data_IF_813135650870
#
_entry.id   IF_813135650870
#
_cell.length_a   1.000
_cell.length_b   1.000
_cell.length_c   1.000
_cell.angle_alpha   90.00
_cell.angle_beta   90.00
_cell.angle_gamma   90.00
#
_symmetry.space_group_name_H-M   'P 1'
#
loop_
_entity.id
_entity.type
_entity.pdbx_description
1 polymer ?
#
# COMPACT_ATOMS: atom_id res chain seq x y z
N UNK A 1 -16.50 22.50 19.44
CA UNK A 1 -15.53 22.41 18.81
C UNK A 1 -15.23 21.13 19.03
N UNK A 2 -15.22 20.08 17.93
CA UNK A 2 -15.31 18.48 18.01
C UNK A 2 -14.03 18.66 17.72
N UNK A 3 -13.12 17.13 18.58
CA UNK A 3 -11.78 16.98 18.47
C UNK A 3 -11.70 15.66 17.55
N UNK A 4 -10.55 15.99 17.00
CA UNK A 4 -10.03 14.75 16.25
C UNK A 4 -8.55 14.24 16.65
N UNK A 5 -8.49 13.37 17.07
CA UNK A 5 -7.55 12.32 17.67
C UNK A 5 -6.55 11.93 16.27
N UNK A 6 -5.57 12.47 15.87
CA UNK A 6 -4.55 11.69 14.91
C UNK A 6 -3.39 11.23 15.38
N UNK A 7 -3.75 9.97 15.65
CA UNK A 7 -1.89 9.47 16.08
C UNK A 7 -1.32 8.52 15.12
N UNK A 8 0.03 9.34 15.22
CA UNK A 8 0.98 9.27 13.89
C UNK A 8 1.40 10.19 12.92
N UNK A 9 2.11 10.63 12.54
CA UNK A 9 2.60 11.81 11.84
C UNK A 9 3.61 11.49 10.64
N UNK A 10 3.28 10.20 10.40
CA UNK A 10 4.25 9.92 9.23
C UNK A 10 4.05 10.28 7.93
N UNK A 11 4.68 9.20 7.38
CA UNK A 11 4.56 10.40 5.54
C UNK A 11 3.60 9.94 4.79
N UNK A 12 2.67 9.59 4.96
CA UNK A 12 1.56 8.75 4.66
C UNK A 12 -0.05 9.86 5.35
N UNK A 13 0.22 11.11 6.15
CA UNK A 13 -0.51 11.86 6.78
C UNK A 13 -0.76 13.13 6.46
N UNK A 14 0.47 13.95 5.52
CA UNK A 14 0.64 14.76 5.20
C UNK A 14 -0.75 15.49 4.52
N UNK A 15 -1.54 14.48 3.51
CA UNK A 15 -2.80 14.95 2.43
C UNK A 15 -3.84 14.93 4.16
N UNK A 16 -3.98 13.90 4.85
CA UNK A 16 -4.68 13.68 6.30
C UNK A 16 -5.11 14.96 6.48
N UNK A 17 -3.83 15.35 7.25
CA UNK A 17 -3.59 16.36 8.52
C UNK A 17 -4.22 17.85 7.58
N UNK A 18 -3.65 17.93 6.60
CA UNK A 18 -3.76 19.45 5.66
C UNK A 18 -5.40 19.14 5.39
N UNK A 19 -5.94 18.04 4.90
CA UNK A 19 -7.41 18.55 4.88
C UNK A 19 -8.20 18.86 5.78
N UNK A 20 -8.01 17.68 7.15
CA UNK A 20 -8.78 18.20 8.33
C UNK A 20 -8.36 19.50 8.58
N UNK A 21 -7.64 20.11 8.48
CA UNK A 21 -7.14 21.51 8.98
C UNK A 21 -7.79 22.29 7.97
N UNK A 22 -7.89 22.25 6.79
CA UNK A 22 -8.61 23.04 5.90
C UNK A 22 -10.09 22.92 6.19
N UNK A 23 -10.75 21.99 6.32
CA UNK A 23 -12.09 21.71 6.95
C UNK A 23 -12.10 22.65 8.17
N UNK A 24 -11.50 22.70 9.20
CA UNK A 24 -11.41 22.75 10.83
C UNK A 24 -12.31 23.73 10.81
N UNK A 25 -12.80 24.94 9.94
CA UNK A 25 -13.29 26.22 10.79
C UNK A 25 -15.00 25.98 10.06
N UNK A 26 -14.80 25.32 8.93
CA UNK A 26 -16.31 24.73 8.51
C UNK A 26 -16.92 24.10 9.20
N UNK A 27 -16.25 22.77 9.61
CA UNK A 27 -17.07 21.71 10.65
C UNK A 27 -16.86 22.17 11.82
N UNK A 28 -16.09 23.62 12.77
CA UNK A 28 -16.22 23.38 14.03
C UNK A 28 -15.10 21.94 14.77
N UNK A 29 -13.99 22.00 14.30
CA UNK A 29 -13.30 21.17 14.57
C UNK A 29 -11.46 21.46 15.16
N UNK A 30 -11.19 20.76 16.22
CA UNK A 30 -9.78 21.07 16.80
C UNK A 30 -9.29 19.54 16.56
N UNK A 31 -7.80 19.60 15.72
CA UNK A 31 -7.35 18.49 15.49
C UNK A 31 -5.75 18.38 16.39
N UNK A 32 -6.06 17.33 16.72
CA UNK A 32 -4.87 17.00 18.20
C UNK A 32 -3.72 15.92 17.20
N UNK A 33 -2.80 16.25 17.20
CA UNK A 33 -1.84 14.97 16.14
C UNK A 33 -0.43 14.63 17.26
N UNK A 34 -0.91 13.47 17.51
CA UNK A 34 0.07 12.62 18.15
C UNK A 34 1.52 11.88 17.67
N UNK A 35 2.39 12.08 18.21
CA UNK A 35 3.31 11.62 17.66
C UNK A 35 4.64 10.97 18.64
N UNK A 36 5.54 10.60 18.59
CA UNK A 36 6.30 9.57 19.65
C UNK A 36 7.76 11.06 19.32
N UNK A 37 7.48 11.04 18.11
CA UNK A 37 8.30 12.99 17.93
C UNK A 37 7.95 13.80 17.46
N UNK A 38 7.48 14.88 18.85
CA UNK A 38 6.58 16.33 18.63
C UNK A 38 7.23 16.89 17.27
N UNK A 39 8.61 16.87 16.89
CA UNK A 39 8.80 17.65 16.12
C UNK A 39 8.06 17.21 14.48
N UNK A 40 7.40 16.32 14.09
CA UNK A 40 7.05 15.69 13.22
C UNK A 40 5.22 15.65 12.98
N UNK A 41 4.52 16.08 14.46
CA UNK A 41 3.49 16.53 14.71
C UNK A 41 3.47 18.09 14.28
N UNK A 42 4.59 18.88 14.51
CA UNK A 42 4.59 20.19 14.40
C UNK A 42 4.76 20.54 13.57
N UNK A 43 5.56 19.64 12.63
CA UNK A 43 5.76 19.66 10.69
C UNK A 43 4.50 20.06 10.31
N UNK A 44 3.56 18.86 10.52
CA UNK A 44 2.25 18.81 10.03
C UNK A 44 1.33 19.46 10.03
N UNK A 45 1.27 20.22 11.18
CA UNK A 45 0.20 21.26 11.47
C UNK A 45 0.78 22.60 11.72
N UNK A 46 2.01 23.39 11.20
CA UNK A 46 2.50 24.31 11.40
C UNK A 46 2.12 25.31 12.42
N UNK A 47 1.48 26.56 12.74
CA UNK A 47 1.08 27.39 13.18
C UNK A 47 -0.65 27.56 13.17
N UNK A 48 -1.53 26.39 12.94
CA UNK A 48 -2.88 26.31 12.72
C UNK A 48 -3.77 26.83 13.81
N UNK A 49 -4.35 27.56 14.10
CA UNK A 49 -5.32 28.25 14.93
C UNK A 49 -5.80 26.66 15.62
N UNK A 50 -6.69 25.80 14.86
CA UNK A 50 -7.42 25.00 15.54
C UNK A 50 -6.76 23.37 15.69
N UNK A 51 -5.36 23.36 16.18
CA UNK A 51 -4.45 22.52 15.55
C UNK A 51 -3.64 22.24 17.29
N UNK A 52 -3.73 21.34 17.46
CA UNK A 52 -2.62 21.07 18.80
C UNK A 52 -1.42 19.73 18.26
N UNK A 53 -0.09 19.73 18.20
CA UNK A 53 0.87 18.82 18.29
C UNK A 53 1.20 18.40 20.26
N UNK A 54 1.06 17.05 20.33
CA UNK A 54 1.40 16.50 21.49
C UNK A 54 2.49 14.97 21.41
N UNK A 55 3.48 15.37 22.37
CA UNK A 55 3.46 14.03 22.36
C UNK A 55 3.14 12.58 22.47
N UNK A 56 3.13 11.20 21.66
CA UNK A 56 2.17 10.13 22.30
C UNK A 56 3.04 9.22 21.83
N UNK A 57 3.48 8.48 22.80
CA UNK A 57 3.99 6.77 22.88
C UNK A 57 2.67 6.40 22.91
N UNK A 58 3.10 5.68 22.36
CA UNK A 58 1.36 4.45 22.27
C UNK A 58 1.72 3.14 22.77
N UNK A 59 2.90 3.41 23.57
CA UNK A 59 2.93 1.82 24.20
C UNK A 59 2.79 2.43 26.37
N UNK A 60 2.92 4.27 26.17
CA UNK A 60 2.46 4.77 27.33
C UNK A 60 1.05 4.77 27.36
N UNK A 61 0.67 3.96 28.11
CA UNK A 61 -0.89 3.31 28.80
C UNK A 61 -1.74 4.94 29.23
N UNK A 62 -1.17 5.51 30.06
CA UNK A 62 -2.01 6.63 30.65
C UNK A 62 -1.77 7.57 29.98
N UNK A 63 -0.70 8.42 28.96
CA UNK A 63 -0.66 9.25 27.79
C UNK A 63 -1.98 8.54 26.45
N UNK A 64 -1.87 7.47 26.22
CA UNK A 64 -2.88 7.09 24.87
C UNK A 64 -4.19 7.08 25.89
N UNK A 65 -4.66 6.46 26.74
CA UNK A 65 -5.93 6.67 26.99
C UNK A 65 -6.25 7.97 27.39
N UNK A 66 -5.65 8.93 28.13
CA UNK A 66 -5.98 10.54 28.44
C UNK A 66 -6.24 11.21 26.86
N UNK A 67 -5.34 10.70 25.81
CA UNK A 67 -5.61 11.32 24.50
C UNK A 67 -6.71 10.63 23.80
N UNK A 68 -7.05 9.34 23.94
CA UNK A 68 -8.24 9.34 23.10
C UNK A 68 -9.85 9.80 24.20
N UNK A 69 -9.12 9.56 25.30
CA UNK A 69 -10.49 9.69 26.41
C UNK A 69 -11.26 10.93 25.77
N UNK A 70 -10.14 12.28 25.70
CA UNK A 70 -10.27 13.77 25.06
C UNK A 70 -10.88 13.68 24.01
N UNK A 71 -10.60 12.85 22.80
CA UNK A 71 -11.25 13.00 21.71
C UNK A 71 -12.39 12.78 21.14
N UNK A 72 -13.14 12.84 20.29
CA UNK A 72 -14.85 12.53 19.86
C UNK A 72 -14.20 11.42 18.96
N UNK A 73 -13.31 11.10 18.05
CA UNK A 73 -13.38 10.23 17.59
C UNK A 73 -11.45 10.46 16.99
N UNK A 74 -10.97 9.20 16.80
CA UNK A 74 -9.80 8.54 16.72
C UNK A 74 -9.38 7.81 15.61
N UNK A 75 -8.03 8.98 14.93
CA UNK A 75 -7.43 8.19 13.74
C UNK A 75 -5.69 7.60 13.87
N UNK A 76 -6.17 6.26 13.72
CA UNK A 76 -4.84 5.80 13.50
C UNK A 76 -3.94 5.36 12.85
N UNK A 77 -2.64 5.92 12.49
CA UNK A 77 -2.11 6.14 11.83
C UNK A 77 -0.24 5.24 11.95
N UNK A 78 -0.57 4.45 12.73
CA UNK A 78 0.44 3.70 13.30
C UNK A 78 0.98 2.19 12.24
N UNK A 79 2.04 1.70 12.65
CA UNK A 79 1.95 0.33 12.48
C UNK A 79 1.19 -0.61 13.01
N UNK A 80 0.64 -1.56 11.77
CA UNK A 80 -0.46 -2.30 12.12
C UNK A 80 -0.94 -2.91 13.19
N UNK A 81 0.39 -3.31 13.48
CA UNK A 81 0.78 -4.19 15.28
C UNK A 81 -0.02 -3.29 16.25
N UNK A 82 -0.15 -2.16 16.29
CA UNK A 82 -0.35 -1.02 17.60
C UNK A 82 -1.56 -0.59 17.61
N UNK A 83 -2.66 -1.04 16.25
CA UNK A 83 -3.84 -0.16 15.89
C UNK A 83 -4.80 -1.11 17.24
N UNK A 84 -4.86 -2.34 17.43
CA UNK A 84 -5.15 -3.15 18.79
C UNK A 84 -5.14 -2.39 19.86
N UNK A 85 -4.57 -1.53 20.41
CA UNK A 85 -4.26 -0.94 21.85
C UNK A 85 -5.26 0.28 21.47
N UNK A 86 -5.04 0.87 20.88
CA UNK A 86 -5.82 2.39 20.34
C UNK A 86 -7.12 1.46 20.42
N UNK A 87 -7.33 0.78 19.25
CA UNK A 87 -9.06 0.61 19.45
C UNK A 87 -9.65 -0.30 20.67
N UNK A 88 -8.72 -0.61 22.02
CA UNK A 88 -9.23 -1.44 22.96
C UNK A 88 -9.56 0.07 23.92
N UNK A 89 -8.65 1.16 23.85
CA UNK A 89 -9.19 2.36 24.44
C UNK A 89 -9.96 3.08 23.93
N UNK A 90 -10.53 2.65 21.94
CA UNK A 90 -11.81 3.18 22.00
C UNK A 90 -12.79 2.60 22.27
N UNK A 91 -13.18 1.31 22.77
CA UNK A 91 -13.90 0.78 23.04
C UNK A 91 -14.38 0.73 24.55
N UNK A 92 -13.29 1.27 25.07
CA UNK A 92 -13.47 1.49 26.56
C UNK A 92 -13.91 2.95 26.90
N UNK A 93 -13.61 3.73 26.32
CA UNK A 93 -14.03 5.36 26.20
C UNK A 93 -15.20 6.00 25.48
N UNK A 94 -15.78 4.75 24.28
CA UNK A 94 -16.90 4.86 23.18
C UNK A 94 -16.66 6.26 22.67
N UNK A 95 -15.23 5.76 21.50
CA UNK A 95 -15.02 6.41 20.52
C UNK A 95 -14.94 5.84 18.99
N UNK A 96 -14.95 6.33 17.85
CA UNK A 96 -14.86 5.92 16.61
C UNK A 96 -13.52 5.42 16.42
N UNK A 97 -13.11 4.52 15.54
CA UNK A 97 -11.67 4.85 15.15
C UNK A 97 -11.90 4.73 13.35
N UNK A 98 -10.85 5.44 12.90
CA UNK A 98 -10.50 4.66 11.45
C UNK A 98 -9.34 4.51 11.41
N UNK A 99 -9.04 3.93 10.19
CA UNK A 99 -7.39 3.42 10.00
C UNK A 99 -7.53 2.93 8.71
N UNK A 100 -6.57 3.11 8.03
CA UNK A 100 -5.67 2.69 6.57
C UNK A 100 -5.54 1.13 6.29
N UNK A 101 -5.37 0.90 7.76
CA UNK A 101 -4.86 -0.73 7.87
C UNK A 101 -5.80 -1.60 7.51
N UNK A 102 -5.69 -3.29 7.43
CA UNK A 102 -6.26 -4.30 7.12
C UNK A 102 -6.57 -4.29 8.28
N UNK A 103 -7.90 -5.26 8.87
CA UNK A 103 -8.25 -6.00 9.42
C UNK A 103 -7.28 -7.11 10.06
N UNK A 104 -7.07 -7.03 11.25
CA UNK A 104 -6.22 -8.21 12.49
C UNK A 104 -6.94 -9.06 12.80
N UNK A 105 -7.07 -10.22 13.66
CA UNK A 105 -7.83 -11.24 14.28
C UNK A 105 -8.20 -10.63 15.17
N UNK A 106 -7.29 -9.70 15.56
CA UNK A 106 -7.23 -9.14 16.81
C UNK A 106 -8.26 -8.27 17.02
N UNK A 107 -8.30 -7.45 15.77
CA UNK A 107 -9.64 -6.14 15.42
C UNK A 107 -10.93 -7.15 15.52
N UNK A 108 -10.90 -7.77 14.46
CA UNK A 108 -11.87 -8.67 14.22
C UNK A 108 -12.62 -9.18 15.66
N UNK A 109 -12.13 -9.17 16.77
CA UNK A 109 -12.43 -9.62 17.71
C UNK A 109 -13.46 -8.41 18.52
N UNK A 110 -13.29 -7.27 17.97
CA UNK A 110 -13.65 -6.05 18.73
C UNK A 110 -14.94 -5.88 18.39
N UNK A 111 -15.18 -6.48 17.11
CA UNK A 111 -16.64 -5.97 15.73
C UNK A 111 -17.63 -6.39 16.83
N UNK A 112 -18.12 -7.47 17.83
CA UNK A 112 -19.28 -7.64 18.54
C UNK A 112 -19.62 -6.44 20.03
N UNK A 113 -18.42 -6.00 20.42
CA UNK A 113 -18.26 -4.69 21.50
C UNK A 113 -18.49 -3.48 20.70
N UNK A 114 -17.93 -3.39 19.84
CA UNK A 114 -18.13 -2.21 18.84
C UNK A 114 -19.51 -2.13 18.52
N UNK A 115 -20.12 -3.01 18.06
CA UNK A 115 -21.74 -2.75 17.43
C UNK A 115 -22.56 -2.83 18.80
N UNK A 116 -22.13 -3.49 19.96
CA UNK A 116 -22.84 -3.61 21.35
C UNK A 116 -22.73 -1.84 21.75
N UNK A 117 -21.83 -1.25 21.56
CA UNK A 117 -22.15 0.56 21.86
C UNK A 117 -22.04 1.31 20.77
N UNK A 118 -22.71 0.64 19.87
CA UNK A 118 -22.69 1.37 18.38
C UNK A 118 -21.90 2.33 17.65
N UNK A 119 -20.61 1.91 17.80
CA UNK A 119 -19.03 1.94 17.56
C UNK A 119 -18.79 1.67 16.25
N UNK A 120 -18.31 3.11 14.94
CA UNK A 120 -17.75 3.08 13.71
C UNK A 120 -16.08 2.52 13.98
N UNK A 121 -16.29 0.89 13.51
CA UNK A 121 -14.62 1.05 13.78
C UNK A 121 -14.21 0.27 12.24
N UNK A 122 -13.73 1.98 11.14
CA UNK A 122 -13.25 1.96 9.67
C UNK A 122 -12.37 1.33 9.77
N UNK A 123 -12.22 0.54 9.16
CA UNK A 123 -10.88 0.07 8.74
C UNK A 123 -10.13 -0.25 7.14
N UNK A 124 -9.55 -0.46 6.80
CA UNK A 124 -9.14 -0.33 5.33
C UNK A 124 -9.42 0.39 4.61
N UNK A 125 -9.48 1.60 5.09
CA UNK A 125 -9.93 3.11 4.06
C UNK A 125 -8.96 3.70 3.69
N UNK A 126 -7.88 3.27 3.17
CA UNK A 126 -6.29 3.52 2.40
C UNK A 126 -7.12 3.84 0.89
N UNK A 127 -5.40 3.22 0.58
CA UNK A 127 -5.64 2.90 -1.19
C UNK A 127 -5.88 1.64 -1.54
N UNK A 128 -4.74 0.80 -1.24
CA UNK A 128 -5.05 -0.59 -1.67
C UNK A 128 -3.95 -1.20 0.27
N UNK A 129 -5.32 -1.45 1.18
CA UNK A 129 -6.50 -1.44 0.78
C UNK A 129 -7.17 -0.24 1.00
N UNK A 130 -8.52 0.59 0.34
CA UNK A 130 -9.43 0.69 0.63
C UNK A 130 -9.71 1.69 -0.72
N UNK A 131 -8.96 2.78 -1.68
CA UNK A 131 -10.10 3.16 -3.00
C UNK A 131 -9.75 1.16 -3.89
N UNK A 132 -9.38 1.00 -3.61
CA UNK A 132 -9.30 -0.12 -4.01
C UNK A 132 -10.83 -1.33 -3.84
N UNK A 133 -11.26 -1.31 -2.86
CA UNK A 133 -12.08 -1.59 -2.67
C UNK A 133 -13.23 -0.95 -3.05
N UNK A 134 -13.51 0.46 -3.06
CA UNK A 134 -14.70 1.51 -3.01
C UNK A 134 -15.17 1.50 -4.33
N UNK A 135 -14.05 1.73 -4.93
CA UNK A 135 -14.14 1.57 -6.35
C UNK A 135 -14.34 0.21 -7.23
N UNK A 136 -13.72 -0.75 -6.84
CA UNK A 136 -14.46 -2.14 -7.22
C UNK A 136 -15.68 -2.09 -6.91
N UNK A 137 -16.51 -2.41 -5.75
CA UNK A 137 -17.96 -2.26 -5.54
C UNK A 137 -18.88 -1.20 -6.16
N UNK A 138 -18.16 -0.19 -6.09
CA UNK A 138 -18.89 0.66 -7.05
C UNK A 138 -19.47 0.03 -8.68
N UNK A 139 -18.43 -0.33 -9.32
CA UNK A 139 -18.76 -1.18 -10.53
C UNK A 139 -19.38 -2.46 -10.03
N UNK A 140 -18.79 -3.07 -9.20
CA UNK A 140 -19.44 -4.61 -9.16
C UNK A 140 -21.25 -4.30 -9.32
N UNK A 141 -21.31 -3.26 -8.13
CA UNK A 141 -22.83 -3.13 -7.88
C UNK A 141 -23.31 -2.23 -8.86
N UNK A 142 -22.68 -1.25 -10.11
CA UNK A 142 -23.49 -1.35 -10.92
C UNK A 142 -23.89 -1.99 -12.39
N UNK A 143 -23.17 -3.43 -12.03
CA UNK A 143 -23.26 -4.08 -12.88
C UNK A 143 -24.38 -5.07 -12.43
N UNK A 144 -24.31 -5.09 -11.33
CA UNK A 144 -25.35 -6.36 -10.56
C UNK A 144 -26.81 -5.45 -10.49
N UNK A 145 -27.08 -4.25 -10.87
CA UNK A 145 -28.24 -3.62 -10.48
C UNK A 145 -28.81 -3.57 -12.08
N UNK A 146 -27.96 -3.69 -12.97
CA UNK A 146 -28.04 -3.81 -14.83
C UNK A 146 -28.68 -5.13 -14.63
N UNK A 147 -28.44 -6.19 -13.73
CA UNK A 147 -28.93 -8.02 -13.77
C UNK A 147 -27.80 -8.52 -14.29
N UNK A 148 -26.54 -7.46 -14.00
CA UNK A 148 -25.08 -8.33 -14.67
C UNK A 148 -24.45 -9.51 -13.81
N UNK A 149 -24.19 -10.53 -14.18
CA UNK A 149 -23.27 -11.24 -12.85
C UNK A 149 -21.59 -11.57 -13.38
N UNK A 150 -21.33 -11.08 -12.41
CA UNK A 150 -19.56 -10.91 -12.33
C UNK A 150 -19.36 -12.40 -12.70
N UNK A 151 -18.03 -12.88 -13.63
CA UNK A 151 -16.90 -13.70 -13.90
C UNK A 151 -15.83 -13.27 -13.37
N UNK A 152 -15.45 -12.41 -14.03
CA UNK A 152 -13.81 -12.25 -14.07
C UNK A 152 -13.95 -10.70 -13.36
N UNK A 153 -13.13 -10.82 -11.79
CA UNK A 153 -12.34 -9.42 -11.63
C UNK A 153 -10.46 -9.41 -11.36
N UNK A 154 -10.16 -8.34 -11.63
CA UNK A 154 -8.68 -8.54 -11.32
C UNK A 154 -8.18 -7.11 -11.02
N UNK A 155 -7.38 -6.77 -10.22
CA UNK A 155 -7.31 -5.61 -9.54
C UNK A 155 -5.63 -5.54 -9.23
N UNK A 156 -4.98 -4.32 -9.97
CA UNK A 156 -3.90 -4.47 -9.76
C UNK A 156 -3.63 -2.54 -9.32
N UNK A 157 -2.32 -2.42 -7.91
CA UNK A 157 -1.85 -0.76 -7.65
C UNK A 157 -0.14 -1.16 -7.68
N UNK A 158 -0.29 -0.40 -8.15
CA UNK A 158 1.40 0.40 -7.64
C UNK A 158 1.41 1.98 -7.71
N UNK A 159 2.50 1.97 -6.55
CA UNK A 159 3.22 3.20 -6.03
C UNK A 159 4.59 2.83 -6.68
N UNK A 160 4.47 4.09 -7.44
CA UNK A 160 5.55 4.06 -8.43
C UNK A 160 5.98 5.71 -8.57
N UNK A 161 7.38 6.20 -8.92
CA UNK A 161 7.95 7.64 -9.29
C UNK A 161 6.84 8.11 -10.31
N UNK A 162 6.80 9.20 -10.44
CA UNK A 162 5.99 9.93 -11.65
C UNK A 162 6.95 9.94 -12.74
N UNK A 163 6.51 10.07 -14.23
CA UNK A 163 7.25 9.95 -15.30
C UNK A 163 8.07 11.33 -15.53
N UNK A 164 8.11 12.54 -15.39
CA UNK A 164 8.77 13.37 -15.15
C UNK A 164 10.10 13.55 -14.20
N UNK A 165 9.88 12.52 -13.15
CA UNK A 165 10.83 12.10 -11.86
C UNK A 165 11.48 10.95 -12.16
N UNK A 166 10.94 10.03 -12.64
CA UNK A 166 11.65 8.69 -13.41
C UNK A 166 13.02 8.92 -13.84
N UNK A 167 14.26 8.86 -13.15
CA UNK A 167 15.05 9.40 -13.62
C UNK A 167 16.21 8.03 -12.93
N UNK A 168 16.20 7.08 -12.48
CA UNK A 168 16.69 6.01 -12.53
C UNK A 168 16.18 4.73 -13.42
N UNK A 169 17.39 3.43 -13.43
CA UNK A 169 17.19 2.37 -14.66
C UNK A 169 15.54 1.50 -13.72
N UNK A 170 15.96 1.25 -12.55
CA UNK A 170 14.52 1.00 -11.84
C UNK A 170 13.34 1.23 -12.42
N UNK A 171 13.40 2.42 -12.40
CA UNK A 171 11.52 3.24 -13.00
C UNK A 171 10.78 3.21 -11.59
N UNK A 172 11.70 3.54 -10.35
CA UNK A 172 11.58 3.02 -8.54
C UNK A 172 11.83 3.39 -7.94
N UNK A 173 11.14 4.21 -7.19
CA UNK A 173 11.59 5.25 -6.00
C UNK A 173 10.46 4.77 -4.41
N UNK A 174 11.03 5.18 -3.56
CA UNK A 174 9.90 4.65 -2.68
C UNK A 174 9.60 5.68 -1.89
N UNK A 175 8.05 5.62 -2.36
CA UNK A 175 7.03 6.76 -2.02
C UNK A 175 6.30 6.32 -0.34
N UNK A 176 6.43 5.49 0.54
CA UNK A 176 6.00 4.72 1.65
C UNK A 176 6.99 4.00 2.07
N UNK A 177 7.17 3.41 3.39
CA UNK A 177 7.74 2.66 4.16
C UNK A 177 8.41 1.54 2.90
N UNK A 178 10.26 1.81 3.18
CA UNK A 178 10.88 1.05 2.09
C UNK A 178 10.82 -0.45 2.98
N UNK A 179 11.08 -0.29 4.24
CA UNK A 179 10.79 -1.73 4.95
C UNK A 179 9.55 -2.54 4.27
N UNK A 180 8.61 -2.35 4.31
CA UNK A 180 7.74 -2.95 3.44
C UNK A 180 7.96 -3.23 2.03
N UNK A 181 8.63 -2.47 1.28
CA UNK A 181 8.54 -2.83 -0.01
C UNK A 181 9.74 -3.98 -0.12
N UNK A 182 10.64 -4.12 0.75
CA UNK A 182 11.80 -5.27 0.41
C UNK A 182 11.39 -6.45 1.20
N UNK A 183 10.36 -6.57 1.82
CA UNK A 183 9.48 -7.82 2.32
C UNK A 183 8.29 -7.79 1.74
N UNK A 184 8.21 -7.57 0.54
CA UNK A 184 6.72 -7.58 0.23
C UNK A 184 6.65 -8.82 -0.48
N UNK A 185 5.39 -9.56 -0.27
CA UNK A 185 5.27 -11.33 -1.00
C UNK A 185 5.93 -11.67 -0.06
N UNK A 186 6.92 -11.65 1.08
CA UNK A 186 7.16 -12.72 2.19
C UNK A 186 5.91 -13.52 3.15
N UNK A 187 6.13 -13.93 3.92
CA UNK A 187 4.31 -14.57 5.04
C UNK A 187 4.11 -15.55 3.85
N UNK A 188 4.16 -15.95 3.05
CA UNK A 188 3.04 -17.22 2.35
C UNK A 188 2.91 -16.97 1.06
N UNK A 189 2.35 -18.15 0.48
CA UNK A 189 2.18 -18.26 -1.10
C UNK A 189 1.00 -16.75 -1.40
N UNK A 190 1.29 -16.29 -2.37
CA UNK A 190 -0.19 -15.82 -2.94
C UNK A 190 -1.03 -16.84 -3.67
N UNK A 191 -2.22 -16.67 -3.75
CA UNK A 191 -3.42 -16.88 -3.93
C UNK A 191 -4.36 -16.37 -4.53
N UNK A 192 -4.90 -17.28 -5.56
CA UNK A 192 -5.93 -16.18 -6.50
C UNK A 192 -6.79 -17.99 -6.98
N UNK A 193 -7.63 -17.21 -7.97
CA UNK A 193 -8.83 -17.80 -8.67
C UNK A 193 -8.05 -17.69 -10.52
N UNK A 194 -8.33 -18.42 -11.37
CA UNK A 194 -8.15 -18.29 -12.38
C UNK A 194 -8.72 -19.26 -12.87
N UNK A 195 -9.97 -18.76 -14.25
CA UNK A 195 -10.67 -19.71 -15.07
C UNK A 195 -11.07 -20.97 -13.86
N UNK A 196 -11.41 -20.81 -12.99
CA UNK A 196 -12.44 -21.61 -11.73
C UNK A 196 -11.19 -22.77 -11.36
N UNK A 197 -9.70 -22.39 -11.76
CA UNK A 197 -8.75 -23.12 -11.16
C UNK A 197 -7.76 -22.29 -10.04
N UNK A 198 -7.76 -22.80 -8.77
CA UNK A 198 -7.14 -22.32 -7.70
C UNK A 198 -5.75 -21.83 -7.75
N UNK A 199 -4.61 -21.18 -8.09
CA UNK A 199 -3.75 -20.49 -8.15
C UNK A 199 -2.37 -20.70 -6.99
N UNK A 200 -1.30 -20.84 -6.84
CA UNK A 200 -0.87 -20.63 -5.59
C UNK A 200 0.89 -20.42 -6.41
N UNK A 201 1.40 -19.32 -5.60
CA UNK A 201 2.66 -18.73 -6.41
C UNK A 201 3.86 -18.43 -4.70
N UNK A 202 4.71 -19.30 -4.41
CA UNK A 202 5.56 -19.21 -3.59
C UNK A 202 6.21 -18.15 -3.62
N UNK A 203 6.94 -17.75 -2.83
CA UNK A 203 7.57 -16.24 -2.66
C UNK A 203 8.72 -15.97 -3.35
N UNK A 204 9.60 -17.38 -3.74
CA UNK A 204 10.53 -17.65 -4.30
C UNK A 204 10.14 -17.67 -6.44
N UNK A 205 8.86 -17.63 -6.47
CA UNK A 205 8.43 -17.61 -7.76
C UNK A 205 7.88 -16.60 -8.08
N UNK A 206 7.26 -15.87 -7.18
CA UNK A 206 6.41 -14.92 -7.36
C UNK A 206 6.90 -13.46 -8.29
N UNK A 207 8.20 -12.74 -8.29
CA UNK A 207 8.57 -12.34 -9.17
C UNK A 207 8.44 -13.18 -10.83
N UNK A 208 8.68 -13.89 -11.09
CA UNK A 208 8.92 -14.71 -12.06
C UNK A 208 7.68 -15.06 -12.98
N UNK A 209 7.11 -14.52 -12.26
CA UNK A 209 4.94 -14.46 -13.30
C UNK A 209 4.51 -13.41 -12.90
N UNK A 210 4.52 -12.63 -14.11
CA UNK A 210 4.00 -11.06 -14.39
C UNK A 210 3.32 -11.26 -15.44
N UNK A 211 1.94 -10.14 -15.03
CA UNK A 211 1.09 -10.36 -16.30
C UNK A 211 1.30 -8.49 -16.85
N UNK A 212 1.41 -8.40 -17.98
CA UNK A 212 1.57 -7.33 -18.65
C UNK A 212 0.16 -6.50 -19.14
N UNK A 213 -0.10 -5.03 -18.28
CA UNK A 213 -0.98 -4.02 -18.26
C UNK A 213 -0.50 -2.76 -19.06
N UNK A 214 -1.97 -2.16 -19.41
CA UNK A 214 -1.62 -0.70 -20.52
C UNK A 214 -2.33 -0.03 -19.94
N UNK A 215 -1.81 1.21 -19.23
CA UNK A 215 -2.96 1.97 -18.86
C UNK A 215 -2.82 3.59 -20.08
N UNK A 216 -3.85 4.39 -20.45
CA UNK A 216 -4.08 5.19 -21.51
C UNK A 216 -3.21 6.32 -20.81
N UNK A 217 -2.44 6.53 -21.81
CA UNK A 217 -0.84 7.73 -21.57
C UNK A 217 -0.01 7.86 -20.38
N UNK A 218 -0.19 6.19 -20.11
CA UNK A 218 1.18 6.11 -18.78
C UNK A 218 2.07 4.99 -19.28
N UNK A 219 1.51 4.01 -20.22
CA UNK A 219 2.55 3.12 -20.76
C UNK A 219 2.16 1.79 -20.48
N UNK A 220 3.03 1.21 -19.89
CA UNK A 220 2.79 -0.07 -20.39
C UNK A 220 3.31 -0.83 -18.83
N UNK A 221 3.26 -1.50 -17.69
CA UNK A 221 2.99 -2.14 -16.61
C UNK A 221 3.31 -3.16 -16.70
N UNK A 222 3.77 -4.20 -15.31
CA UNK A 222 3.74 -5.11 -15.23
C UNK A 222 3.34 -5.68 -13.72
N UNK A 223 2.04 -6.86 -13.96
CA UNK A 223 1.44 -6.84 -12.70
C UNK A 223 2.07 -8.09 -12.13
N UNK A 224 2.58 -7.94 -10.93
CA UNK A 224 2.62 -9.74 -10.01
C UNK A 224 1.36 -9.59 -8.69
N UNK A 225 1.05 -11.20 -8.76
CA UNK A 225 0.10 -11.31 -7.63
C UNK A 225 0.58 -10.84 -6.21
N UNK A 226 -0.66 -10.43 -5.56
CA UNK A 226 -0.22 -9.94 -4.34
C UNK A 226 -1.03 -10.75 -3.04
N UNK A 227 -0.29 -11.69 -2.07
CA UNK A 227 -0.71 -12.16 -1.03
C UNK A 227 -2.27 -13.22 -1.45
N UNK A 228 -2.78 -13.03 -0.50
CA UNK A 228 -4.06 -13.75 -1.08
C UNK A 228 -5.42 -13.20 -1.02
N UNK A 229 -5.85 -13.22 -2.57
CA UNK A 229 -6.74 -12.74 -3.19
C UNK A 229 -8.03 -12.90 -2.68
N UNK A 230 -8.52 -14.38 -2.40
CA UNK A 230 -9.50 -15.10 -2.53
C UNK A 230 -10.46 -14.94 -1.33
N UNK A 231 -9.68 -14.27 0.33
CA UNK A 231 -10.05 -14.21 1.04
C UNK A 231 -11.14 -13.00 0.98
N UNK A 232 -10.62 -11.97 -0.29
CA UNK A 232 -12.13 -11.42 -0.61
C UNK A 232 -13.29 -11.50 -1.29
N UNK A 233 -13.10 -12.93 -1.91
CA UNK A 233 -14.55 -13.26 -2.29
C UNK A 233 -15.64 -13.33 -1.88
N UNK A 234 -15.88 -13.94 -0.75
CA UNK A 234 -17.13 -13.55 0.02
C UNK A 234 -17.06 -11.87 0.44
N UNK A 235 -16.05 -11.30 0.84
CA UNK A 235 -16.39 -10.09 0.99
C UNK A 235 -17.13 -9.22 0.33
N UNK A 236 -16.98 -9.48 -1.08
CA UNK A 236 -17.15 -8.45 -2.51
C UNK A 236 -18.67 -9.26 -2.76
N UNK A 237 -18.87 -10.46 -2.20
CA UNK A 237 -20.00 -11.28 -2.81
C UNK A 237 -20.33 -11.85 -3.95
N UNK A 238 -18.59 -12.85 -4.15
CA UNK A 238 -18.04 -13.25 -5.38
C UNK A 238 -17.85 -14.57 -5.53
N UNK A 239 -18.69 -15.63 -4.77
CA UNK A 239 -18.82 -16.47 -4.45
C UNK A 239 -18.86 -17.52 -5.27
N UNK A 240 -19.13 -17.44 -6.57
CA UNK A 240 -19.30 -17.92 -7.73
C UNK A 240 -18.56 -17.48 -8.66
N UNK A 241 -17.43 -16.50 -8.90
CA UNK A 241 -16.51 -15.90 -9.63
C UNK A 241 -15.50 -17.03 -10.27
N UNK A 242 -15.37 -16.89 -11.38
CA UNK A 242 -13.88 -17.73 -12.50
C UNK A 242 -13.13 -17.10 -12.07
N UNK A 243 -12.35 -15.70 -11.77
CA UNK A 243 -11.20 -15.46 -11.83
C UNK A 243 -11.67 -14.41 -10.87
N UNK A 244 -10.62 -14.23 -10.08
CA UNK A 244 -10.43 -13.34 -8.82
C UNK A 244 -8.96 -13.34 -8.65
N UNK A 245 -8.34 -12.14 -9.17
CA UNK A 245 -6.88 -11.79 -9.17
C UNK A 245 -6.42 -10.52 -8.35
N UNK A 246 -5.96 -10.03 -7.68
CA UNK A 246 -5.46 -9.00 -7.03
C UNK A 246 -3.77 -8.69 -6.84
N UNK A 247 -3.14 -7.78 -7.58
CA UNK A 247 -1.65 -7.68 -8.33
C UNK A 247 -1.17 -6.53 -7.52
N UNK A 248 0.03 -6.70 -7.46
CA UNK A 248 0.95 -5.03 -7.33
C UNK A 248 1.68 -5.07 -8.95
N UNK A 249 1.23 -3.33 -9.10
CA UNK A 249 1.93 -3.37 -10.04
C UNK A 249 2.99 -2.37 -10.09
N UNK A 250 3.98 -2.57 -11.09
CA UNK A 250 5.60 -2.15 -11.53
C UNK A 250 5.81 -1.99 -12.74
N UNK A 251 7.06 -1.30 -12.81
CA UNK A 251 7.43 -0.35 -14.16
C UNK A 251 7.91 -2.08 -14.68
N UNK A 252 7.81 -2.09 -16.61
CA UNK A 252 8.45 -3.41 -17.02
C UNK A 252 9.79 -3.87 -16.38
N UNK A 253 9.81 -4.97 -16.69
CA UNK A 253 12.03 -5.20 -15.86
C UNK A 253 12.06 -5.33 -14.77
N UNK A 254 11.28 -4.54 -13.73
CA UNK A 254 11.53 -4.82 -12.05
C UNK A 254 11.35 -5.74 -11.45
N UNK A 255 10.68 -6.42 -12.17
CA UNK A 255 10.15 -7.89 -11.05
C UNK A 255 11.22 -9.08 -11.54
N UNK A 256 12.33 -8.88 -13.22
CA UNK A 256 12.97 -9.36 -13.35
C UNK A 256 13.93 -9.53 -13.12
N UNK A 257 14.29 -7.89 -12.73
CA UNK A 257 15.41 -7.45 -12.00
C UNK A 257 15.42 -7.83 -10.10
N UNK A 258 14.28 -7.41 -9.31
CA UNK A 258 14.11 -7.55 -8.59
C UNK A 258 13.93 -9.07 -7.88
N UNK A 259 13.62 -10.30 -8.63
CA UNK A 259 13.71 -11.51 -8.56
C UNK A 259 15.36 -11.85 -8.71
N UNK A 260 16.39 -11.45 -8.93
CA UNK A 260 17.43 -11.44 -8.53
C UNK A 260 18.13 -11.78 -7.26
N UNK A 261 17.63 -10.47 -6.04
CA UNK A 261 17.42 -10.46 -4.86
C UNK A 261 16.92 -11.67 -3.91
N UNK A 262 15.35 -11.56 -4.59
CA UNK A 262 14.96 -12.69 -4.37
C UNK A 262 15.53 -14.14 -4.06
N UNK A 263 16.09 -14.76 -5.65
CA UNK A 263 16.95 -15.84 -5.49
C UNK A 263 17.91 -15.66 -4.73
N UNK A 264 18.75 -15.03 -4.66
CA UNK A 264 20.21 -15.03 -3.90
C UNK A 264 19.70 -14.92 -1.84
N UNK A 265 18.35 -14.34 -1.44
CA UNK A 265 18.25 -14.67 -0.31
C UNK A 265 18.25 -13.07 0.43
N UNK A 266 18.63 -12.08 -0.06
CA UNK A 266 18.95 -10.81 0.20
C UNK A 266 17.47 -9.86 0.77
N UNK A 267 16.40 -10.05 0.47
CA UNK A 267 15.29 -10.10 0.89
C UNK A 267 14.69 -10.64 1.88
N UNK A 268 15.64 -11.56 3.15
CA UNK A 268 15.07 -12.17 4.29
C UNK A 268 14.98 -11.41 4.73
N UNK A 269 14.61 -11.91 6.01
CA UNK A 269 14.74 -10.76 7.33
C UNK A 269 14.91 -11.96 8.67
N UNK A 270 14.44 -13.18 8.52
CA UNK A 270 14.90 -14.09 9.59
C UNK A 270 15.65 -14.26 10.49
N UNK A 271 16.84 -13.82 9.96
CA UNK A 271 17.95 -13.97 10.71
C UNK A 271 19.25 -13.20 10.49
N UNK A 272 20.16 -12.47 11.32
CA UNK A 272 21.09 -11.41 11.16
C UNK A 272 22.37 -11.81 10.22
N UNK A 273 22.73 -11.29 9.98
CA UNK A 273 24.53 -11.28 9.46
C UNK A 273 25.65 -11.00 10.72
N UNK A 274 26.05 -11.75 11.19
CA UNK A 274 26.92 -11.69 11.71
C UNK A 274 28.49 -10.54 10.95
N UNK A 275 28.70 -9.62 12.44
CA UNK A 275 29.57 -8.48 11.83
C UNK A 275 29.38 -7.54 10.32
N UNK A 276 28.11 -7.34 9.82
CA UNK A 276 27.19 -7.13 9.05
C UNK A 276 27.79 -5.02 8.81
N UNK A 277 28.39 -4.67 10.32
CA UNK A 277 28.98 -3.21 10.43
C UNK A 277 29.93 -2.98 9.64
N UNK A 278 30.87 -4.08 9.30
CA UNK A 278 32.47 -3.81 8.87
C UNK A 278 32.39 -4.48 7.58
N UNK A 279 30.96 -4.88 7.15
CA UNK A 279 30.88 -5.41 5.29
C UNK A 279 30.86 -3.88 4.64
N UNK A 280 31.66 -4.20 3.11
CA UNK A 280 31.37 -3.65 1.90
C UNK A 280 30.14 -3.69 1.81
N UNK A 281 29.58 -3.22 0.53
CA UNK A 281 28.40 -3.76 -0.15
C UNK A 281 28.28 -4.67 -0.99
N UNK A 282 30.22 -4.83 -1.53
CA UNK A 282 30.32 -6.12 -2.49
C UNK A 282 30.54 -6.91 -1.17
N UNK A 283 31.05 -6.68 -0.43
CA UNK A 283 30.91 -8.34 1.13
C UNK A 283 29.92 -8.60 1.01
N UNK A 284 29.05 -8.07 1.53
CA UNK A 284 27.61 -8.39 1.63
C UNK A 284 27.03 -9.16 0.46
N UNK A 285 27.14 -8.94 -0.93
CA UNK A 285 26.46 -9.63 -2.29
C UNK A 285 27.07 -10.67 -1.99
N UNK A 286 28.82 -10.55 -1.99
CA UNK A 286 29.81 -11.87 -2.49
C UNK A 286 29.33 -13.31 -1.01
N UNK A 287 29.11 -12.48 -0.13
CA UNK A 287 27.68 -13.60 1.27
C UNK A 287 27.18 -14.64 0.70
N UNK A 288 26.47 -14.52 -0.20
CA UNK A 288 25.35 -14.72 -1.07
C UNK A 288 25.37 -15.64 -2.06
N UNK A 289 27.38 -15.79 -2.80
CA UNK A 289 27.36 -15.99 -4.07
C UNK A 289 28.63 -17.70 -3.62
N UNK A 290 28.55 -18.34 -4.76
CA UNK A 290 29.69 -19.72 -4.74
C UNK A 290 30.66 -19.15 -4.10
N UNK A 291 31.65 -19.85 -3.30
CA UNK A 291 33.24 -19.22 -3.43
C UNK A 291 33.95 -19.51 -4.50
N UNK A 292 34.71 -19.06 -4.89
CA UNK A 292 35.42 -19.02 -6.33
C UNK A 292 36.65 -18.12 -5.95
N UNK A 293 37.94 -18.49 -5.72
CA UNK A 293 39.50 -18.08 -5.82
C UNK A 293 40.02 -17.09 -6.43
N UNK A 294 39.37 -17.36 -7.77
CA UNK A 294 39.39 -16.49 -9.56
C UNK A 294 38.83 -15.69 -9.56
N UNK A 295 37.16 -15.89 -9.25
CA UNK A 295 36.26 -15.31 -10.34
C UNK A 295 35.87 -13.84 -9.36
N UNK A 296 35.90 -12.86 -9.59
CA UNK A 296 35.05 -11.71 -9.15
C UNK A 296 33.66 -12.02 -8.81
N UNK A 297 33.56 -10.83 -7.82
CA UNK A 297 32.07 -11.05 -7.50
C UNK A 297 30.71 -10.69 -8.29
N UNK A 298 30.82 -9.94 -9.63
CA UNK A 298 30.19 -9.22 -10.65
C UNK A 298 30.17 -10.76 -11.41
N UNK A 299 31.05 -11.47 -11.44
CA UNK A 299 30.82 -12.28 -12.15
C UNK A 299 30.72 -13.36 -11.94
N UNK A 300 30.77 -13.74 -10.21
CA UNK A 300 29.56 -14.96 -9.83
C UNK A 300 28.27 -14.49 -9.37
N UNK A 301 28.04 -12.85 -9.57
CA UNK A 301 26.50 -12.92 -9.09
C UNK A 301 26.01 -13.01 -10.78
N UNK A 302 26.82 -12.89 -11.75
CA UNK A 302 26.16 -13.06 -13.00
C UNK A 302 26.21 -14.33 -13.58
N UNK A 303 26.62 -15.26 -13.08
CA UNK A 303 26.67 -16.84 -13.13
C UNK A 303 25.63 -17.52 -12.87
N UNK A 304 25.41 -17.06 -11.20
CA UNK A 304 24.37 -17.71 -10.40
C UNK A 304 23.25 -17.58 -10.73
N UNK A 305 22.76 -15.96 -11.40
CA UNK A 305 21.52 -15.81 -11.93
C UNK A 305 21.47 -15.82 -13.24
N UNK A 306 22.43 -16.26 -13.48
CA UNK A 306 22.28 -16.88 -15.28
C UNK A 306 22.15 -15.11 -15.97
N UNK A 307 22.62 -13.89 -15.68
CA UNK A 307 22.56 -12.59 -16.21
C UNK A 307 23.58 -12.60 -17.45
N UNK A 308 23.72 -12.21 -18.35
CA UNK A 308 24.81 -11.79 -19.56
C UNK A 308 24.76 -10.28 -19.66
N UNK A 309 26.42 -9.48 -20.04
CA UNK A 309 26.52 -8.62 -19.81
C UNK A 309 26.15 -7.53 -20.29
N UNK A 310 25.27 -7.97 -21.48
CA UNK A 310 24.76 -6.72 -22.55
C UNK A 310 23.41 -7.12 -21.82
N UNK A 311 22.98 -7.88 -20.84
CA UNK A 311 21.46 -7.48 -20.64
C UNK A 311 21.24 -6.26 -19.61
N UNK A 312 19.68 -5.70 -19.86
CA UNK A 312 19.46 -4.31 -19.45
C UNK A 312 19.38 -4.43 -17.64
N UNK A 313 18.89 -5.87 -17.28
CA UNK A 313 19.07 -6.32 -16.08
C UNK A 313 20.26 -5.91 -14.63
N UNK A 314 21.59 -5.95 -16.03
CA UNK A 314 22.70 -5.79 -15.33
C UNK A 314 22.91 -4.51 -15.08
N UNK A 315 22.96 -3.35 -15.85
CA UNK A 315 22.62 -2.04 -15.82
C UNK A 315 22.23 -1.45 -14.80
N UNK A 316 20.71 -2.19 -13.86
CA UNK A 316 20.17 -1.80 -13.00
C UNK A 316 21.11 -2.35 -12.16
N UNK A 317 22.02 -2.99 -11.65
CA UNK A 317 22.50 -3.50 -10.10
C UNK A 317 24.02 -2.73 -10.46
N UNK A 318 24.46 -2.52 -11.83
CA UNK A 318 25.41 -1.36 -11.41
C UNK A 318 25.31 -0.16 -11.16
N UNK A 319 24.21 0.98 -11.57
CA UNK A 319 23.41 1.68 -10.70
C UNK A 319 22.94 1.78 -9.31
N UNK A 320 22.96 1.07 -8.84
CA UNK A 320 22.69 0.71 -7.19
C UNK A 320 24.50 0.73 -6.56
N UNK A 321 24.97 0.48 -7.17
CA UNK A 321 26.45 -0.18 -7.00
C UNK A 321 26.94 -0.76 -5.95
N UNK A 322 25.86 -1.90 -5.84
CA UNK A 322 26.17 -3.00 -4.89
C UNK A 322 27.56 -3.53 -4.88
N UNK A 323 28.58 -3.53 -5.93
CA UNK A 323 29.68 -4.12 -5.68
C UNK A 323 30.28 -3.55 -5.53
N UNK A 324 30.37 -2.34 -4.61
CA UNK A 324 30.81 -1.11 -4.43
C UNK A 324 32.08 -1.49 -3.39
N UNK A 325 33.27 -1.18 -3.03
CA UNK A 325 34.04 -1.87 -2.09
C UNK A 325 34.60 -0.56 -1.08
N UNK A 326 34.19 0.89 -1.41
CA UNK A 326 34.37 1.91 -0.43
C UNK A 326 32.84 2.29 0.47
N UNK A 327 31.61 1.58 -0.12
CA UNK A 327 30.36 2.18 0.60
C UNK A 327 30.07 0.66 1.80
N UNK A 328 30.20 1.22 2.92
CA UNK A 328 30.33 0.65 3.82
C UNK A 328 28.53 0.05 4.74
N UNK A 329 28.24 -1.09 5.11
CA UNK A 329 26.91 -1.10 5.68
C UNK A 329 26.76 -0.79 7.11
N UNK A 330 27.40 -0.54 7.47
CA UNK A 330 27.29 0.20 8.73
C UNK A 330 26.41 0.37 9.82
N UNK A 331 25.37 -1.49 9.89
CA UNK A 331 24.66 -1.60 10.61
C UNK A 331 24.81 -2.72 11.38
N UNK A 332 24.65 -2.84 12.80
CA UNK A 332 25.40 -4.10 13.43
C UNK A 332 24.24 -4.93 13.26
N UNK A 333 24.43 -6.07 13.19
CA UNK A 333 24.14 -7.18 13.05
C UNK A 333 22.35 -7.16 12.57
N UNK A 334 22.74 -6.95 11.37
CA UNK A 334 21.96 -6.64 10.63
C UNK A 334 20.83 -7.41 9.73
N UNK A 335 19.60 -7.90 9.56
CA UNK A 335 19.44 -9.12 8.38
C UNK A 335 19.48 -8.75 7.30
N UNK A 336 19.59 -9.86 6.29
CA UNK A 336 19.84 -9.29 4.65
C UNK A 336 18.88 -8.04 4.15
N UNK A 337 17.34 -8.37 4.68
CA UNK A 337 17.04 -7.48 3.92
C UNK A 337 17.24 -5.97 4.45
N UNK A 338 17.41 -5.68 5.77
CA UNK A 338 17.61 -4.54 6.35
C UNK A 338 19.52 -3.69 5.49
N UNK A 339 19.88 -4.31 5.14
CA UNK A 339 21.10 -4.19 4.57
C UNK A 339 20.55 -3.60 2.80
N UNK A 340 20.09 -5.10 2.13
CA UNK A 340 19.53 -4.29 1.18
C UNK A 340 18.51 -3.33 1.29
N UNK A 341 17.67 -3.22 1.99
CA UNK A 341 17.00 -1.52 2.39
C UNK A 341 17.86 -0.22 2.38
N UNK A 342 18.90 -0.50 3.09
CA UNK A 342 19.78 0.85 3.54
C UNK A 342 20.39 0.97 1.99
N UNK A 343 21.21 -0.19 1.01
CA UNK A 343 21.26 -0.31 -0.18
C UNK A 343 20.48 0.99 -1.46
N UNK A 344 19.37 0.38 -1.01
CA UNK A 344 18.56 0.70 -2.41
C UNK A 344 18.12 2.53 -1.76
N UNK A 345 18.26 2.72 -0.55
CA UNK A 345 17.65 4.19 0.05
C UNK A 345 18.86 4.76 -0.71
N UNK A 346 19.97 4.53 -1.17
CA UNK A 346 21.19 5.49 -1.27
C UNK A 346 20.44 5.84 -3.49
N UNK A 347 19.65 5.21 -3.26
CA UNK A 347 19.34 5.48 -5.24
C UNK A 347 17.62 5.51 -5.21
N UNK A 348 16.93 5.23 -4.31
CA UNK A 348 15.13 5.26 -4.31
C UNK A 348 14.90 6.13 -3.31
N UNK A 349 15.41 7.21 -3.18
CA UNK A 349 14.82 8.00 -2.40
C UNK A 349 14.45 9.34 -2.70
N UNK A 350 13.33 9.62 -2.66
CA UNK A 350 13.00 10.87 -3.62
C UNK A 350 13.37 11.71 -3.43
N UNK A 351 14.00 12.62 -4.04
CA UNK A 351 14.28 14.44 -3.85
C UNK A 351 13.37 15.41 -3.34
N UNK A 352 13.49 16.59 -3.22
CA UNK A 352 12.80 17.50 -2.99
C UNK A 352 11.63 17.54 -3.72
N UNK A 353 11.91 17.71 -4.96
CA UNK A 353 10.91 18.13 -5.68
C UNK A 353 10.34 17.05 -6.67
N UNK A 354 11.03 15.75 -5.77
CA UNK A 354 10.51 14.48 -6.71
C UNK A 354 8.95 14.15 -6.59
N UNK A 355 8.17 13.85 -7.71
CA UNK A 355 6.87 13.20 -7.52
C UNK A 355 6.56 12.04 -7.59
N UNK A 356 5.45 11.19 -6.74
CA UNK A 356 5.69 9.99 -7.22
C UNK A 356 3.93 9.81 -8.01
N UNK A 357 3.46 8.42 -8.02
CA UNK A 357 2.68 8.19 -8.96
C UNK A 357 1.85 6.86 -8.20
N UNK A 358 0.64 7.16 -8.06
CA UNK A 358 -0.28 6.00 -7.92
C UNK A 358 -0.82 5.86 -8.69
N UNK A 359 -0.99 4.14 -9.22
CA UNK A 359 -1.54 4.03 -10.94
C UNK A 359 -2.56 2.36 -9.96
N UNK A 360 -3.79 2.62 -10.51
CA UNK A 360 -4.62 1.29 -9.85
C UNK A 360 -5.51 1.19 -11.35
N UNK A 361 -5.33 -0.60 -11.84
CA UNK A 361 -5.88 -1.05 -12.86
C UNK A 361 -7.05 -2.06 -12.15
N UNK A 362 -8.36 -1.66 -12.21
CA UNK A 362 -9.28 -3.18 -12.55
C UNK A 362 -9.97 -3.31 -13.39
N UNK A 363 -10.07 -5.02 -14.13
CA UNK A 363 -10.44 -5.16 -14.57
C UNK A 363 -11.94 -6.00 -14.50
N UNK A 364 -13.19 -5.63 -14.83
CA UNK A 364 -14.41 -6.63 -14.95
C UNK A 364 -14.67 -7.27 -15.73
N UNK A 365 -14.97 -8.51 -15.80
CA UNK A 365 -15.51 -9.59 -17.04
C UNK A 365 -16.89 -9.86 -16.34
N UNK A 366 -18.13 -9.58 -17.04
CA UNK A 366 -19.55 -9.96 -16.44
C UNK A 366 -20.12 -10.72 -17.59
N UNK A 367 -21.20 -11.25 -17.41
CA UNK A 367 -21.91 -11.80 -18.25
C UNK A 367 -23.48 -10.95 -18.25
N UNK A 368 -24.46 -10.38 -19.13
CA UNK A 368 -25.68 -9.58 -19.43
C UNK A 368 -26.07 -9.65 -20.97
N UNK A 369 -27.58 -10.27 -20.36
CA UNK A 369 -28.24 -10.58 -21.18
C UNK A 369 -27.95 -12.35 -21.93
N UNK A 370 -27.32 -13.06 -21.81
CA UNK A 370 -26.35 -13.95 -21.98
C UNK A 370 -25.24 -13.78 -22.81
N UNK A 371 -24.90 -12.68 -22.94
CA UNK A 371 -23.55 -11.91 -23.49
C UNK A 371 -22.42 -11.78 -22.54
N UNK A 372 -21.46 -11.98 -23.01
CA UNK A 372 -20.05 -11.36 -22.16
C UNK A 372 -19.68 -10.23 -22.57
N UNK A 373 -19.11 -9.04 -21.32
CA UNK A 373 -18.91 -7.11 -21.39
C UNK A 373 -17.72 -7.32 -20.64
N UNK A 374 -16.85 -6.55 -20.94
CA UNK A 374 -15.73 -6.29 -20.18
C UNK A 374 -15.76 -4.89 -19.68
N UNK A 375 -15.71 -4.14 -18.43
CA UNK A 375 -15.60 -3.27 -18.31
C UNK A 375 -13.39 -2.96 -17.81
N UNK A 376 -12.74 -2.07 -18.07
CA UNK A 376 -11.70 -1.88 -17.73
C UNK A 376 -11.90 -0.24 -17.02
N UNK A 377 -10.95 -0.12 -15.53
CA UNK A 377 -11.63 0.75 -15.01
C UNK A 377 -9.70 1.50 -14.46
N UNK A 378 -9.84 2.89 -14.62
CA UNK A 378 -7.92 2.93 -14.39
C UNK A 378 -8.37 4.24 -13.46
N UNK A 379 -7.14 4.15 -12.30
CA UNK A 379 -6.95 5.57 -11.77
C UNK A 379 -5.58 6.03 -12.15
N UNK A 380 -5.01 7.34 -12.29
CA UNK A 380 -3.94 7.82 -12.08
C UNK A 380 -3.77 8.92 -10.86
N UNK A 381 -2.69 8.92 -10.40
CA UNK A 381 -2.67 10.08 -9.71
C UNK A 381 -1.28 10.70 -9.65
N UNK A 382 -1.10 11.93 -9.49
CA UNK A 382 0.33 12.38 -9.34
C UNK A 382 0.74 12.96 -7.97
N UNK A 383 1.17 13.34 -7.05
CA UNK A 383 2.15 13.72 -6.22
C UNK A 383 3.01 15.73 -6.56
N UNK A 384 2.91 15.98 -5.48
CA UNK A 384 2.88 17.38 -5.69
C UNK A 384 4.51 17.45 -5.13
N UNK A 385 5.03 16.66 -4.51
CA UNK A 385 6.88 16.67 -4.05
C UNK A 385 7.10 15.55 -2.74
N UNK A 386 7.81 15.15 -2.32
CA UNK A 386 8.20 14.33 -1.67
C UNK A 386 7.37 14.60 -0.07
N UNK A 387 6.72 15.06 0.21
CA UNK A 387 5.78 15.74 1.10
C UNK A 387 4.04 15.18 0.75
N UNK A 388 4.13 15.84 -0.31
CA UNK A 388 2.87 15.94 -0.35
C UNK A 388 2.61 14.78 -1.80
N UNK A 389 3.02 13.43 -1.35
CA UNK A 389 2.89 12.49 -2.40
C UNK A 389 1.55 12.09 -2.68
N UNK A 390 1.73 11.11 -3.82
CA UNK A 390 0.15 10.20 -3.97
C UNK A 390 -0.15 9.42 -3.62
N UNK A 391 0.80 8.77 -2.81
CA UNK A 391 0.96 8.03 -2.11
C UNK A 391 0.14 8.25 -0.87
N UNK A 392 0.30 9.98 -0.12
CA UNK A 392 0.18 10.26 0.94
C UNK A 392 -1.78 10.57 0.66
N UNK A 393 -1.52 11.10 -0.57
CA UNK A 393 -2.74 11.81 -1.23
C UNK A 393 -4.24 10.80 -1.00
N UNK A 394 -4.01 9.48 -1.28
CA UNK A 394 -4.80 8.50 -1.89
C UNK A 394 -4.46 7.47 -0.82
N UNK A 395 -3.65 7.91 0.28
CA UNK A 395 -3.95 7.23 1.69
C UNK A 395 -5.01 8.06 2.72
N UNK A 396 -4.28 9.09 2.63
CA UNK A 396 -5.01 10.25 3.56
C UNK A 396 -6.08 10.72 3.55
N UNK A 397 -6.14 11.35 1.90
CA UNK A 397 -8.01 11.39 1.86
C UNK A 397 -8.87 10.60 2.17
N UNK A 398 -9.32 9.69 1.46
CA UNK A 398 -10.09 8.55 2.37
C UNK A 398 -10.27 8.45 3.59
N UNK A 399 -9.08 8.22 4.44
CA UNK A 399 -9.51 8.45 5.82
C UNK A 399 -9.81 9.79 6.71
N UNK A 400 -9.24 10.95 5.83
CA UNK A 400 -10.10 11.81 6.13
C UNK A 400 -11.33 12.50 6.53
N UNK A 401 -11.74 11.88 5.11
CA UNK A 401 -13.34 12.28 4.53
C UNK A 401 -14.35 11.08 5.20
N UNK A 402 -13.62 9.63 5.64
CA UNK A 402 -14.71 9.17 5.96
C UNK A 402 -14.71 9.60 7.55
N UNK A 403 -13.48 9.95 8.23
CA UNK A 403 -13.72 10.50 9.32
C UNK A 403 -14.73 11.85 9.77
N UNK A 404 -15.02 12.40 9.00
CA UNK A 404 -15.90 13.73 9.20
C UNK A 404 -17.31 12.86 8.85
N UNK A 405 -17.39 11.66 8.21
CA UNK A 405 -18.84 11.44 7.66
C UNK A 405 -18.94 10.85 8.10
N UNK A 406 -18.27 10.29 9.58
CA UNK A 406 -18.77 9.40 10.42
C UNK A 406 -19.23 10.68 11.13
N UNK A 407 -18.20 11.62 12.12
CA UNK A 407 -18.45 12.58 12.63
C UNK A 407 -19.90 13.41 12.59
N UNK A 408 -20.21 13.25 10.79
CA UNK A 408 -21.33 14.01 10.65
C UNK A 408 -22.35 13.22 10.47
N UNK A 409 -22.31 11.84 11.28
CA UNK A 409 -23.32 10.22 11.22
C UNK A 409 -23.89 10.36 9.76
N UNK A 410 -22.96 10.41 8.70
CA UNK A 410 -23.66 10.22 7.25
C UNK A 410 -23.08 8.89 6.96
N UNK A 411 -21.95 8.18 7.86
CA UNK A 411 -21.86 6.79 8.28
C UNK A 411 -22.04 6.10 9.68
N UNK A 412 -23.22 5.64 9.50
CA UNK A 412 -23.67 5.08 11.01
C UNK A 412 -23.67 3.50 11.26
N UNK A 413 -23.15 2.87 10.34
CA UNK A 413 -23.39 1.24 10.56
C UNK A 413 -22.62 0.98 11.67
N UNK A 414 -22.93 0.37 12.82
CA UNK A 414 -21.89 -0.04 14.08
C UNK A 414 -21.03 -1.12 13.59
N UNK A 415 -19.80 -1.10 14.03
CA UNK A 415 -19.22 -2.35 13.73
C UNK A 415 -17.58 -2.29 13.58
N UNK A 416 -16.75 -3.28 13.55
CA UNK A 416 -15.68 -3.34 12.60
C UNK A 416 -16.17 -4.23 11.02
N UNK A 417 -15.78 -2.83 10.32
CA UNK A 417 -15.84 -2.74 9.17
C UNK A 417 -14.97 -2.01 7.90
N UNK A 418 -14.95 -2.70 6.53
CA UNK A 418 -14.67 -1.89 5.67
C UNK A 418 -15.10 -1.33 4.90
N UNK A 419 -14.87 -0.39 3.80
CA UNK A 419 -15.40 0.15 2.56
C UNK A 419 -16.45 -0.06 1.58
N UNK A 420 -17.23 -1.51 1.69
CA UNK A 420 -17.91 -2.05 0.90
C UNK A 420 -19.01 -1.55 0.89
N UNK A 421 -19.88 -1.18 1.51
CA UNK A 421 -21.02 -0.31 1.41
C UNK A 421 -21.29 0.74 0.86
N UNK A 422 -22.48 1.12 -0.10
CA UNK A 422 -22.92 2.16 -0.92
C UNK A 422 -22.90 3.35 0.07
N UNK A 423 -23.22 3.20 1.24
CA UNK A 423 -23.50 4.47 2.31
C UNK A 423 -21.95 4.78 2.42
N UNK A 424 -20.81 4.02 2.30
CA UNK A 424 -19.54 4.45 2.80
C UNK A 424 -18.66 4.81 1.37
N UNK A 425 -18.72 3.69 0.02
CA UNK A 425 -18.12 4.56 -1.07
C UNK A 425 -18.99 5.03 -1.86
N UNK A 426 -19.84 5.29 -1.53
CA UNK A 426 -20.26 6.67 -3.07
C UNK A 426 -20.31 8.25 -2.28
N UNK A 427 -19.90 8.48 -1.39
CA UNK A 427 -19.78 10.17 -0.65
C UNK A 427 -18.19 10.12 -0.86
N UNK A 428 -17.50 8.87 -0.27
CA UNK A 428 -16.00 8.88 -0.38
C UNK A 428 -15.47 8.80 -1.78
N UNK A 429 -15.91 8.62 -2.69
CA UNK A 429 -15.66 8.17 -3.91
C UNK A 429 -16.08 9.61 -4.47
N UNK A 430 -16.89 10.24 -4.61
CA UNK A 430 -17.46 11.52 -5.10
C UNK A 430 -16.63 12.74 -4.82
N UNK A 431 -16.54 12.89 -3.33
CA UNK A 431 -15.38 13.40 -2.95
C UNK A 431 -14.37 13.75 -3.68
N UNK A 432 -13.30 12.43 -3.67
CA UNK A 432 -12.70 12.20 -4.18
C UNK A 432 -11.78 12.53 -5.24
N UNK A 433 -12.79 12.99 -6.44
CA UNK A 433 -13.00 13.54 -7.31
C UNK A 433 -12.69 15.23 -7.46
N UNK A 434 -12.94 15.57 -6.85
CA UNK A 434 -12.44 16.87 -6.16
C UNK A 434 -10.99 17.06 -6.12
N UNK A 435 -10.60 16.33 -5.59
CA UNK A 435 -9.31 15.85 -5.46
C UNK A 435 -8.14 15.44 -6.20
N UNK A 436 -8.81 15.16 -7.66
CA UNK A 436 -8.21 14.76 -8.58
C UNK A 436 -8.01 12.61 -8.61
N UNK A 437 -8.46 12.42 -7.82
CA UNK A 437 -8.55 10.55 -7.63
C UNK A 437 -10.12 9.99 -8.23
N UNK A 438 -10.01 9.87 -9.41
CA UNK A 438 -11.01 9.73 -10.43
C UNK A 438 -10.93 8.50 -10.87
N UNK A 439 -11.79 7.41 -11.42
CA UNK A 439 -11.91 6.49 -11.83
C UNK A 439 -11.98 6.93 -13.64
N UNK A 440 -11.51 6.21 -14.65
CA UNK A 440 -12.20 6.06 -16.29
C UNK A 440 -12.46 4.94 -16.45
N UNK A 441 -13.46 4.70 -16.61
CA UNK A 441 -14.13 3.06 -16.85
C UNK A 441 -13.93 3.47 -19.00
N UNK A 442 -13.79 2.34 -19.17
CA UNK A 442 -14.06 1.54 -20.76
C UNK A 442 -14.58 0.06 -20.67
N UNK A 443 -15.40 0.51 -21.13
CA UNK A 443 -16.32 -0.88 -21.85
C UNK A 443 -15.30 -1.12 -23.38
N UNK A 444 -14.95 -2.46 -23.27
CA UNK A 444 -13.79 -3.27 -24.45
C UNK A 444 -14.57 -4.83 -24.53
N UNK A 445 -13.87 -5.10 -25.65
CA UNK A 445 -14.29 -6.44 -25.72
C UNK A 445 -13.93 -7.32 -24.59
N UNK A 446 -14.34 -8.15 -24.31
CA UNK A 446 -14.25 -9.55 -23.44
C UNK A 446 -13.43 -10.65 -23.89
N UNK A 447 -11.65 -10.66 -23.69
CA UNK A 447 -11.07 -11.22 -24.48
C UNK A 447 -10.48 -12.65 -23.27
N UNK A 448 -11.64 -12.42 -21.90
CA UNK A 448 -10.86 -13.24 -20.87
C UNK A 448 -9.67 -13.41 -20.45
N UNK A 449 -9.45 -14.70 -19.96
CA UNK A 449 -7.83 -14.68 -19.78
C UNK A 449 -6.95 -14.65 -21.09
N UNK A 450 -6.24 -13.42 -21.26
CA UNK A 450 -5.17 -13.69 -22.82
C UNK A 450 -4.10 -14.07 -22.11
N UNK A 451 -3.68 -15.52 -22.96
CA UNK A 451 -2.02 -16.11 -22.62
C UNK A 451 -1.33 -15.05 -23.35
N UNK A 452 -1.74 -13.92 -24.19
CA UNK A 452 -0.52 -13.54 -25.15
C UNK A 452 -0.08 -11.98 -24.33
N UNK A 453 -0.43 -11.93 -22.96
CA UNK A 453 -0.15 -10.77 -22.13
C UNK A 453 0.98 -11.44 -21.06
N UNK A 454 1.62 -13.31 -21.23
CA UNK A 454 2.60 -13.76 -20.64
C UNK A 454 3.65 -13.63 -20.95
#
# INVERSE_FOLDING_TARGET
MRKILVIGSGKSTSYLIKYLLDKSTEENLHIIVGDIQLSNAKKMIGNHENAQAIVLDVFDKDSREKAVKNADIVISMLPARFHIEVAKDCIAYNKNMVTASYISPEMQMLDKAAKEKGLVFMNEIGVDPGIDHMSAMQVIDSIRDKGGKIILFESFTGGLVAPESDNNLWNYKFTWNPRNVVVAGQGGAAKFLQENTYKYIPYNRLFRRTEFLEVDGFGRFEGYANRDSLKYQSVYGLENIQTLYRGTMRRVGFSRAWNAFVQLGMTDDSYTIDDSKNMSYRDFVNAFLPYSPTDSVELKFRHALKIDQDDEVWDKFLELDIFSETKMVELDKATPAEILQKILMDSWTLDPEDKDMIVMYHKFGYVLDGKEHQIDSTMVTLGEDQTYTAMAKTVGLPVAIATLAILNEKITTPGVQIPINKEVYNPILEELKDHGIAFKEKEVPYLGYNPMHL
#
